data_IF_784543701843
#
_entry.id   IF_784543701843
#
_cell.length_a   1.000
_cell.length_b   1.000
_cell.length_c   1.000
_cell.angle_alpha   90.00
_cell.angle_beta   90.00
_cell.angle_gamma   90.00
#
_symmetry.space_group_name_H-M   'P 1'
#
loop_
_entity.id
_entity.type
_entity.pdbx_description
1 polymer ?
#
# COMPACT_ATOMS: atom_id res chain seq x y z
N UNK A 1 24.43 -4.91 -33.27
CA UNK A 1 23.51 -5.83 -32.39
C UNK A 1 23.14 -5.24 -31.32
N UNK A 2 21.71 -5.47 -32.22
CA UNK A 2 20.13 -4.90 -31.00
C UNK A 2 20.70 -5.58 -29.89
N UNK A 3 20.93 -5.32 -28.66
CA UNK A 3 21.35 -6.00 -27.16
C UNK A 3 20.04 -6.54 -26.96
N UNK A 4 19.29 -7.78 -26.80
CA UNK A 4 18.21 -8.30 -27.06
C UNK A 4 17.98 -7.99 -25.20
N UNK A 5 16.20 -7.11 -24.83
CA UNK A 5 16.48 -6.92 -23.80
C UNK A 5 15.93 -8.00 -23.06
N UNK A 6 16.50 -8.26 -21.56
CA UNK A 6 15.59 -9.22 -20.41
C UNK A 6 13.92 -9.41 -20.39
N UNK A 7 13.72 -10.41 -20.67
CA UNK A 7 12.44 -10.24 -20.50
C UNK A 7 11.94 -10.76 -18.97
N UNK A 8 11.24 -9.57 -17.87
CA UNK A 8 10.85 -10.01 -16.63
C UNK A 8 9.37 -10.22 -16.46
N UNK A 9 9.08 -10.83 -15.86
CA UNK A 9 7.65 -10.90 -15.44
C UNK A 9 7.43 -10.70 -14.11
N UNK A 10 6.05 -9.99 -13.73
CA UNK A 10 5.80 -9.33 -12.29
C UNK A 10 4.96 -10.38 -11.73
N UNK A 11 5.01 -10.85 -11.06
CA UNK A 11 3.85 -11.58 -10.02
C UNK A 11 3.00 -10.52 -9.13
N UNK A 12 2.06 -10.37 -9.20
CA UNK A 12 1.07 -9.76 -7.98
C UNK A 12 0.09 -9.92 -8.16
N UNK A 13 -0.76 -9.30 -6.73
CA UNK A 13 -2.43 -9.58 -6.72
C UNK A 13 -3.25 -8.72 -7.32
N UNK A 14 -3.05 -7.52 -6.41
CA UNK A 14 -4.43 -6.08 -7.42
C UNK A 14 -3.71 -5.42 -7.77
N UNK A 15 -3.48 -4.86 -9.42
CA UNK A 15 -2.96 -4.28 -10.05
C UNK A 15 -3.75 -3.17 -11.08
N UNK A 16 -3.39 -2.56 -12.18
CA UNK A 16 -4.94 -1.42 -12.64
C UNK A 16 -5.77 -2.36 -13.31
N UNK A 17 -6.82 -1.34 -13.70
CA UNK A 17 -7.11 -0.40 -12.91
C UNK A 17 -7.03 -0.40 -11.43
N UNK A 18 -6.90 -1.22 -10.56
CA UNK A 18 -7.37 -1.01 -9.15
C UNK A 18 -6.28 -1.78 -8.14
N UNK A 19 -5.40 -0.80 -8.01
CA UNK A 19 -4.33 -1.25 -7.02
C UNK A 19 -4.21 -1.29 -5.85
N UNK A 20 -3.73 -2.25 -5.26
CA UNK A 20 -3.73 -1.83 -3.86
C UNK A 20 -2.15 -1.55 -3.66
N UNK A 21 -2.04 -1.32 -2.52
CA UNK A 21 -0.61 -1.02 -1.82
C UNK A 21 0.67 -0.98 -2.33
N UNK A 22 0.63 -2.61 -2.54
CA UNK A 22 1.49 -3.42 -3.13
C UNK A 22 1.53 -3.38 -4.87
N UNK A 23 -0.08 -3.52 -5.00
CA UNK A 23 0.48 -3.01 -6.46
C UNK A 23 1.01 -1.46 -6.95
N UNK A 24 0.66 -0.43 -6.01
CA UNK A 24 1.19 0.53 -6.15
C UNK A 24 2.66 0.18 -6.05
N UNK A 25 3.48 -0.03 -5.42
CA UNK A 25 4.97 -0.44 -5.12
C UNK A 25 5.33 -1.15 -6.34
N UNK A 26 4.84 -2.43 -6.79
CA UNK A 26 5.14 -3.05 -7.32
C UNK A 26 4.67 -2.40 -9.35
N UNK A 27 4.37 -1.67 -9.60
CA UNK A 27 4.30 -0.72 -10.80
C UNK A 27 5.42 0.45 -10.56
N UNK A 28 5.93 1.18 -9.47
CA UNK A 28 6.64 2.06 -9.24
C UNK A 28 7.86 1.45 -9.41
N UNK A 29 8.38 0.05 -9.30
CA UNK A 29 9.19 -0.98 -9.59
C UNK A 29 8.92 -1.36 -11.25
N UNK A 30 7.99 -1.29 -11.69
CA UNK A 30 7.89 -1.98 -12.98
C UNK A 30 8.10 -0.11 -14.50
N UNK A 31 7.62 0.58 -13.65
CA UNK A 31 7.98 1.86 -14.41
C UNK A 31 9.76 2.14 -14.92
N UNK A 32 10.31 1.67 -13.89
CA UNK A 32 11.69 1.63 -13.63
C UNK A 32 12.48 0.80 -14.53
N UNK A 33 12.01 -0.41 -14.36
CA UNK A 33 12.92 -1.47 -15.35
C UNK A 33 12.21 -1.79 -16.47
N UNK A 34 11.15 -0.94 -17.03
CA UNK A 34 10.52 -1.34 -18.39
C UNK A 34 11.62 -0.44 -19.31
N UNK A 35 12.25 0.54 -18.74
CA UNK A 35 13.36 1.39 -19.29
C UNK A 35 14.47 0.39 -19.60
N UNK A 36 14.60 -0.69 -19.53
CA UNK A 36 16.07 -1.48 -19.97
C UNK A 36 15.61 -3.20 -20.11
N UNK A 37 14.55 -3.13 -19.60
CA UNK A 37 13.50 -4.58 -19.94
C UNK A 37 12.66 -4.70 -20.51
N UNK A 38 12.12 -5.78 -21.54
CA UNK A 38 10.79 -5.97 -21.57
C UNK A 38 10.05 -6.65 -20.69
N UNK A 39 8.57 -5.78 -20.20
CA UNK A 39 7.77 -6.38 -19.23
C UNK A 39 6.27 -6.81 -19.07
N UNK A 40 5.96 -8.34 -18.87
CA UNK A 40 4.94 -8.42 -18.65
C UNK A 40 4.25 -9.10 -17.06
N UNK A 41 3.27 -7.78 -16.26
CA UNK A 41 2.70 -8.06 -15.46
C UNK A 41 1.39 -9.21 -15.54
N UNK A 42 1.58 -10.01 -14.20
CA UNK A 42 0.23 -11.10 -13.94
C UNK A 42 -0.26 -10.38 -12.69
N UNK A 43 -1.19 -10.81 -13.15
CA UNK A 43 -2.09 -10.13 -12.10
C UNK A 43 -3.65 -10.54 -11.58
N UNK A 44 -4.08 -10.51 -10.26
CA UNK A 44 -5.35 -10.92 -10.30
C UNK A 44 -6.30 -10.32 -10.77
N UNK A 45 -7.47 -10.66 -11.19
CA UNK A 45 -8.64 -9.70 -11.81
C UNK A 45 -9.21 -9.08 -10.29
N UNK A 46 -10.10 -8.20 -10.17
CA UNK A 46 -10.26 -7.11 -9.60
C UNK A 46 -11.63 -7.25 -9.55
N UNK A 47 -12.30 -6.76 -10.95
CA UNK A 47 -13.59 -6.67 -11.38
C UNK A 47 -13.87 -7.91 -12.54
N UNK A 48 -15.17 -8.12 -12.53
CA UNK A 48 -15.63 -9.02 -13.45
C UNK A 48 -15.45 -8.36 -15.04
N UNK A 49 -15.08 -7.08 -15.63
CA UNK A 49 -15.42 -6.48 -16.41
C UNK A 49 -13.62 -5.79 -16.87
N UNK A 50 -13.26 -5.96 -16.06
CA UNK A 50 -11.97 -6.20 -16.86
C UNK A 50 -11.25 -7.58 -17.70
N UNK A 51 -10.13 -6.44 -18.21
CA UNK A 51 -9.80 -7.43 -19.45
C UNK A 51 -9.10 -8.81 -19.05
N UNK A 52 -8.89 -9.51 -19.96
CA UNK A 52 -7.98 -10.62 -19.90
C UNK A 52 -6.67 -10.45 -19.87
N UNK A 53 -6.37 -9.79 -20.80
CA UNK A 53 -4.99 -9.10 -21.80
C UNK A 53 -4.86 -7.49 -22.11
N UNK A 54 -4.37 -6.81 -21.58
CA UNK A 54 -4.36 -5.52 -22.38
C UNK A 54 -2.86 -4.48 -22.41
N UNK A 55 -2.77 -3.84 -22.81
CA UNK A 55 -1.24 -3.04 -22.99
C UNK A 55 -1.73 -1.94 -21.96
N UNK A 56 -0.73 -1.61 -21.57
CA UNK A 56 -0.70 -0.37 -20.71
C UNK A 56 0.73 0.17 -20.09
N UNK A 57 0.79 1.55 -20.69
CA UNK A 57 2.04 2.27 -20.96
C UNK A 57 3.56 1.35 -20.93
N UNK A 58 3.50 0.85 -22.24
CA UNK A 58 4.20 0.36 -22.50
C UNK A 58 4.74 -1.21 -22.10
N UNK A 59 3.87 -2.39 -21.10
CA UNK A 59 4.16 -3.47 -20.85
C UNK A 59 2.62 -3.73 -20.88
N UNK A 60 2.67 -5.02 -20.99
CA UNK A 60 1.68 -6.01 -20.76
C UNK A 60 1.13 -6.24 -19.75
N UNK A 61 -0.06 -6.74 -19.84
CA UNK A 61 -0.83 -6.75 -17.87
C UNK A 61 -1.51 -8.14 -18.58
N UNK A 62 -1.50 -9.22 -18.15
CA UNK A 62 -2.25 -10.27 -18.25
C UNK A 62 -3.06 -10.64 -16.57
N UNK A 63 -3.94 -11.16 -16.37
CA UNK A 63 -5.07 -11.39 -15.26
C UNK A 63 -5.73 -12.59 -15.23
N UNK A 64 -5.47 -12.85 -13.83
CA UNK A 64 -5.91 -14.58 -13.82
C UNK A 64 -7.08 -14.44 -13.08
N UNK A 65 -7.63 -15.43 -12.98
CA UNK A 65 -8.90 -15.40 -11.39
C UNK A 65 -9.40 -16.89 -11.45
N UNK A 66 -9.26 -17.56 -10.36
CA UNK A 66 -9.64 -18.77 -9.75
C UNK A 66 -11.33 -19.36 -10.26
N UNK A 67 -12.09 -20.16 -10.42
CA UNK A 67 -13.27 -19.94 -10.54
C UNK A 67 -14.18 -19.76 -9.71
N UNK A 68 -13.61 -19.57 -8.38
CA UNK A 68 -14.22 -19.45 -6.98
C UNK A 68 -14.22 -17.29 -6.93
N UNK A 69 -13.01 -16.88 -7.50
CA UNK A 69 -12.91 -15.73 -7.82
C UNK A 69 -13.72 -14.92 -8.53
N UNK A 70 -14.10 -15.38 -9.79
CA UNK A 70 -14.53 -15.11 -11.20
C UNK A 70 -16.25 -15.60 -10.52
N UNK A 71 -16.59 -16.22 -10.02
CA UNK A 71 -18.13 -16.18 -9.54
C UNK A 71 -18.41 -15.25 -8.45
N UNK A 72 -17.71 -14.56 -7.68
CA UNK A 72 -17.68 -13.61 -6.50
C UNK A 72 -17.56 -12.58 -6.84
N UNK A 73 -16.72 -12.02 -8.17
CA UNK A 73 -16.62 -11.04 -8.86
C UNK A 73 -17.86 -10.53 -9.67
N UNK A 74 -18.81 -11.92 -9.88
CA UNK A 74 -19.54 -11.59 -11.14
C UNK A 74 -21.03 -11.66 -10.02
N UNK A 75 -21.22 -12.10 -8.88
CA UNK A 75 -22.24 -11.96 -7.77
C UNK A 75 -21.87 -10.53 -7.32
N UNK A 76 -21.12 -9.64 -7.08
CA UNK A 76 -20.30 -8.43 -6.86
C UNK A 76 -21.56 -7.87 -7.56
N UNK A 77 -20.59 -7.89 -9.13
CA UNK A 77 -21.39 -6.97 -10.25
C UNK A 77 -22.63 -7.17 -10.03
N UNK A 78 -23.43 -8.46 -10.45
CA UNK A 78 -25.00 -8.36 -10.11
C UNK A 78 -25.88 -7.93 -9.07
N UNK A 79 -25.36 -7.67 -8.02
CA UNK A 79 -25.69 -7.41 -6.96
C UNK A 79 -25.44 -5.57 -6.68
N UNK A 80 -24.49 -4.64 -7.71
CA UNK A 80 -24.39 -3.72 -7.74
C UNK A 80 -25.37 -3.25 -8.69
N UNK A 81 -25.48 -4.25 -9.63
CA UNK A 81 -26.58 -3.20 -11.12
C UNK A 81 -27.72 -3.64 -10.88
N UNK A 82 -28.27 -5.15 -9.76
CA UNK A 82 -29.61 -5.23 -9.96
C UNK A 82 -30.47 -4.48 -9.00
N UNK A 83 -31.48 -4.65 -9.00
CA UNK A 83 -32.44 -4.79 -7.75
C UNK A 83 -32.56 -4.09 -6.88
N UNK A 84 -32.81 -3.70 -5.78
CA UNK A 84 -32.66 -4.52 -4.73
C UNK A 84 -32.88 -5.70 -4.13
N UNK A 85 -34.32 -5.99 -4.43
CA UNK A 85 -35.12 -7.25 -4.21
C UNK A 85 -34.15 -8.45 -5.04
N UNK A 86 -33.86 -8.58 -5.83
CA UNK A 86 -32.99 -9.75 -6.59
C UNK A 86 -31.46 -9.36 -6.15
N UNK A 87 -31.11 -8.31 -5.09
CA UNK A 87 -29.66 -7.97 -5.07
C UNK A 87 -29.59 -8.87 -3.88
N UNK A 88 -30.25 -9.14 -2.91
CA UNK A 88 -30.16 -10.22 -2.31
C UNK A 88 -29.68 -11.42 -2.13
N UNK A 89 -30.13 -12.29 -2.86
CA UNK A 89 -29.81 -13.35 -3.58
C UNK A 89 -28.35 -13.52 -3.86
N UNK A 90 -27.93 -12.23 -4.81
CA UNK A 90 -26.19 -12.43 -4.88
C UNK A 90 -25.52 -11.76 -3.12
N UNK A 91 -25.80 -11.05 -2.59
CA UNK A 91 -25.61 -11.08 -1.22
C UNK A 91 -25.43 -12.17 -0.38
N UNK A 92 -26.44 -12.93 -0.36
CA UNK A 92 -26.18 -14.40 0.42
C UNK A 92 -25.49 -15.16 -0.45
N UNK A 93 -25.14 -15.34 -1.50
CA UNK A 93 -24.00 -16.13 -2.28
C UNK A 93 -22.77 -15.43 -2.31
N UNK A 94 -22.26 -14.60 -2.00
CA UNK A 94 -21.12 -13.54 -1.09
C UNK A 94 -20.86 -13.67 -0.40
N UNK A 95 -22.00 -13.88 0.77
CA UNK A 95 -21.65 -14.10 1.94
C UNK A 95 -21.39 -15.81 2.50
N UNK A 96 -21.80 -17.20 1.68
CA UNK A 96 -21.28 -17.99 1.62
C UNK A 96 -20.12 -18.40 0.50
N UNK A 97 -19.40 -17.58 -0.32
CA UNK A 97 -18.45 -17.41 -0.88
C UNK A 97 -17.46 -17.35 0.31
N UNK A 98 -17.79 -15.84 1.22
CA UNK A 98 -16.80 -15.50 2.63
C UNK A 98 -16.69 -16.49 3.29
N UNK A 99 -18.06 -17.39 3.91
CA UNK A 99 -18.09 -18.31 4.80
C UNK A 99 -16.90 -19.46 4.21
N UNK A 100 -16.82 -20.00 3.13
CA UNK A 100 -16.58 -21.13 2.87
C UNK A 100 -14.55 -20.81 2.38
N UNK A 101 -14.04 -19.44 2.08
CA UNK A 101 -13.13 -19.03 2.50
C UNK A 101 -12.55 -19.20 4.15
N UNK A 102 -13.22 -18.68 4.42
CA UNK A 102 -13.11 -18.60 6.44
C UNK A 102 -12.59 -20.10 6.80
N UNK A 103 -13.71 -21.29 6.05
CA UNK A 103 -13.98 -22.14 6.80
C UNK A 103 -12.21 -22.99 6.01
N UNK A 104 -12.33 -22.82 4.68
CA UNK A 104 -10.74 -23.28 4.18
C UNK A 104 -9.59 -22.59 4.89
N UNK A 105 -9.57 -21.50 5.83
CA UNK A 105 -8.62 -20.70 5.88
C UNK A 105 -8.48 -21.65 7.23
N UNK A 106 -9.35 -22.00 8.07
CA UNK A 106 -9.49 -22.92 9.23
C UNK A 106 -8.74 -23.83 9.11
N UNK A 107 -9.56 -24.98 8.01
CA UNK A 107 -9.00 -26.01 8.24
C UNK A 107 -7.84 -26.59 7.27
N UNK A 108 -7.60 -26.12 6.55
CA UNK A 108 -6.53 -25.97 5.45
C UNK A 108 -4.88 -26.01 6.55
N UNK A 109 -4.23 -26.93 6.28
CA UNK A 109 -2.77 -27.08 6.86
C UNK A 109 -1.77 -25.86 7.06
N UNK A 110 -1.65 -25.14 5.46
CA UNK A 110 -1.22 -23.90 5.16
C UNK A 110 -2.36 -23.04 4.62
N UNK A 111 -2.12 -21.70 5.13
CA UNK A 111 -3.17 -20.62 4.59
C UNK A 111 -2.90 -20.24 3.05
N UNK A 112 -2.86 -21.66 2.09
CA UNK A 112 -2.35 -21.16 0.69
C UNK A 112 -3.88 -21.87 -0.10
N UNK A 113 -3.58 -20.96 -1.19
CA UNK A 113 -4.88 -21.44 -1.91
C UNK A 113 -4.29 -21.77 -3.56
N UNK A 114 -3.62 -23.13 -3.53
CA UNK A 114 -3.67 -23.91 -4.64
C UNK A 114 -4.07 -23.42 -5.62
N UNK A 115 -5.31 -23.56 -6.02
CA UNK A 115 -5.98 -23.37 -7.26
C UNK A 115 -5.77 -21.98 -7.68
N UNK A 116 -4.87 -21.22 -6.99
CA UNK A 116 -4.59 -19.56 -6.81
C UNK A 116 -3.10 -19.45 -7.91
N UNK A 117 -2.30 -20.63 -7.18
CA UNK A 117 -0.73 -20.78 -7.32
C UNK A 117 -0.75 -21.68 -8.81
N UNK A 118 -1.99 -22.61 -9.04
CA UNK A 118 -2.13 -23.17 -10.22
C UNK A 118 -2.55 -22.37 -11.75
N UNK A 119 -2.98 -21.24 -10.93
CA UNK A 119 -3.40 -20.29 -12.13
C UNK A 119 -2.46 -19.21 -12.78
N UNK A 120 -1.72 -19.32 -11.89
CA UNK A 120 -0.77 -17.89 -11.82
C UNK A 120 0.77 -19.06 -12.97
N UNK A 121 0.69 -20.16 -12.54
CA UNK A 121 1.58 -20.80 -13.05
C UNK A 121 1.00 -21.46 -14.50
N UNK A 122 0.03 -21.41 -14.71
CA UNK A 122 -0.83 -21.74 -15.93
C UNK A 122 -0.24 -20.51 -16.98
N UNK A 123 -0.81 -19.17 -16.57
CA UNK A 123 -0.50 -17.77 -17.33
C UNK A 123 1.05 -17.77 -17.43
N UNK A 124 1.93 -18.01 -16.39
CA UNK A 124 3.65 -17.81 -16.62
C UNK A 124 3.82 -18.88 -17.75
N UNK A 125 3.33 -20.11 -17.92
CA UNK A 125 3.58 -21.82 -19.28
C UNK A 125 3.09 -20.87 -20.38
N UNK A 126 1.42 -20.15 -20.50
CA UNK A 126 1.28 -19.16 -21.97
C UNK A 126 2.67 -18.09 -22.15
N UNK A 127 2.79 -17.54 -21.07
CA UNK A 127 3.68 -16.25 -21.33
C UNK A 127 5.29 -16.81 -21.61
N UNK A 128 5.61 -17.73 -21.36
CA UNK A 128 6.82 -18.94 -21.55
C UNK A 128 7.05 -19.40 -22.78
N UNK A 129 6.35 -19.63 -23.45
CA UNK A 129 5.77 -20.60 -24.45
C UNK A 129 6.04 -19.28 -25.52
N UNK A 130 5.52 -17.93 -25.23
CA UNK A 130 5.39 -16.99 -26.55
C UNK A 130 6.84 -15.83 -26.84
N UNK A 131 7.55 -16.10 -25.28
CA UNK A 131 8.71 -15.22 -25.06
C UNK A 131 9.39 -16.09 -24.09
N UNK A 132 10.71 -16.43 -24.01
CA UNK A 132 11.79 -16.89 -22.93
C UNK A 132 11.49 -15.68 -21.73
N UNK A 133 11.32 -16.45 -20.57
CA UNK A 133 11.43 -15.49 -19.23
C UNK A 133 12.63 -15.64 -18.54
N UNK A 134 13.35 -14.51 -18.54
CA UNK A 134 15.00 -14.33 -17.63
C UNK A 134 14.53 -14.36 -16.43
N UNK A 135 13.51 -13.83 -15.63
CA UNK A 135 13.47 -13.43 -14.20
C UNK A 135 11.71 -12.96 -14.14
N UNK A 136 11.54 -13.62 -12.93
CA UNK A 136 10.12 -13.64 -12.28
C UNK A 136 10.26 -12.73 -10.97
N UNK A 137 9.96 -11.90 -11.30
CA UNK A 137 9.75 -10.86 -9.39
C UNK A 137 8.68 -11.23 -8.91
N UNK A 138 8.16 -11.76 -7.80
CA UNK A 138 7.19 -12.20 -7.28
C UNK A 138 6.89 -11.36 -5.94
N UNK A 139 5.82 -10.03 -6.10
CA UNK A 139 4.95 -9.70 -5.09
C UNK A 139 4.39 -10.98 -4.07
N UNK A 140 5.07 -11.05 -2.95
CA UNK A 140 4.81 -11.98 -2.23
C UNK A 140 3.69 -11.34 -1.11
N UNK A 141 2.43 -10.55 -2.07
CA UNK A 141 1.65 -10.43 -1.76
C UNK A 141 0.08 -10.59 -3.09
N UNK A 142 -0.26 -11.49 -3.57
CA UNK A 142 -0.56 -12.86 -2.07
C UNK A 142 0.83 -13.47 -2.37
N UNK A 143 1.13 -14.21 -1.34
CA UNK A 143 2.02 -15.08 -0.72
C UNK A 143 2.13 -16.61 -2.13
N UNK A 144 1.04 -16.94 -2.59
CA UNK A 144 0.72 -17.96 -3.98
C UNK A 144 1.18 -17.68 -5.30
N UNK A 145 1.71 -15.72 -5.05
CA UNK A 145 2.27 -15.67 -6.21
C UNK A 145 3.97 -15.94 -6.43
N UNK A 146 4.34 -15.88 -5.49
CA UNK A 146 5.56 -16.59 -4.81
C UNK A 146 5.84 -18.16 -4.98
N UNK A 147 5.26 -18.95 -4.67
CA UNK A 147 5.10 -19.91 -4.98
C UNK A 147 4.88 -20.70 -6.21
N UNK A 148 4.41 -20.12 -6.95
CA UNK A 148 3.82 -20.00 -8.62
C UNK A 148 5.19 -19.72 -9.08
N UNK A 149 5.96 -19.14 -9.27
CA UNK A 149 7.16 -18.72 -9.42
C UNK A 149 8.32 -19.74 -9.13
N UNK A 150 8.37 -20.17 -7.62
CA UNK A 150 9.49 -21.22 -7.50
C UNK A 150 8.45 -22.41 -7.96
N UNK A 151 7.26 -22.85 -8.39
CA UNK A 151 6.69 -24.18 -9.04
C UNK A 151 7.33 -24.05 -10.48
N UNK A 152 7.31 -22.64 -10.82
CA UNK A 152 7.02 -22.70 -12.34
C UNK A 152 8.98 -22.84 -13.07
N UNK A 153 9.83 -22.52 -12.04
CA UNK A 153 11.31 -22.71 -12.36
C UNK A 153 11.80 -24.07 -12.22
N UNK A 154 10.90 -25.19 -10.83
CA UNK A 154 11.13 -26.38 -10.93
C UNK A 154 10.14 -26.96 -12.27
N UNK A 155 9.18 -26.57 -12.94
CA UNK A 155 8.59 -27.96 -13.71
C UNK A 155 8.90 -26.93 -14.56
N UNK A 156 9.39 -26.03 -15.45
CA UNK A 156 8.97 -25.43 -16.99
C UNK A 156 10.23 -25.18 -17.15
N UNK A 157 11.53 -24.07 -16.35
CA UNK A 157 12.40 -23.68 -16.72
C UNK A 157 13.05 -22.98 -15.52
N UNK A 158 14.34 -24.41 -15.24
CA UNK A 158 15.33 -24.15 -14.36
C UNK A 158 16.40 -22.75 -14.46
N UNK A 159 16.19 -22.18 -15.45
CA UNK A 159 17.33 -21.41 -15.79
C UNK A 159 16.84 -19.91 -15.30
N UNK A 160 15.65 -19.86 -14.84
CA UNK A 160 14.62 -19.24 -14.64
C UNK A 160 15.05 -18.29 -13.64
N UNK A 161 15.01 -17.14 -13.29
CA UNK A 161 16.14 -16.64 -11.61
C UNK A 161 14.15 -16.20 -11.25
N UNK A 162 14.02 -16.35 -10.23
CA UNK A 162 12.83 -16.13 -8.93
C UNK A 162 13.37 -15.51 -8.01
N UNK A 163 12.90 -14.06 -7.77
CA UNK A 163 12.92 -13.34 -6.77
C UNK A 163 11.85 -12.46 -6.28
N UNK A 164 11.67 -12.74 -5.31
CA UNK A 164 10.65 -12.80 -4.12
C UNK A 164 10.86 -11.57 -3.50
N UNK A 165 9.33 -10.33 -3.48
CA UNK A 165 9.55 -9.18 -2.76
C UNK A 165 8.46 -9.23 -1.78
N UNK A 166 9.29 -9.27 -0.75
CA UNK A 166 8.53 -9.59 0.96
C UNK A 166 8.08 -7.93 1.11
N UNK A 167 6.65 -7.29 0.81
CA UNK A 167 5.93 -6.19 1.25
C UNK A 167 5.61 -6.62 2.78
N UNK A 168 4.64 -7.91 2.92
CA UNK A 168 4.27 -8.23 4.17
C UNK A 168 4.86 -8.91 5.05
N UNK A 169 4.67 -9.26 6.05
CA UNK A 169 5.04 -10.71 6.72
C UNK A 169 3.23 -11.53 6.67
N UNK A 170 3.79 -12.49 6.06
CA UNK A 170 3.40 -13.56 5.77
C UNK A 170 3.01 -14.69 6.64
N UNK A 171 3.82 -14.99 7.83
CA UNK A 171 3.66 -15.66 8.78
C UNK A 171 2.87 -15.52 9.59
N UNK A 172 2.96 -13.48 10.33
CA UNK A 172 2.51 -12.91 11.12
C UNK A 172 0.75 -12.37 10.98
N UNK A 173 0.13 -12.24 9.57
CA UNK A 173 -0.56 -11.62 8.91
C UNK A 173 -2.00 -11.67 9.56
N UNK A 174 -2.86 -11.05 9.99
CA UNK A 174 -3.83 -11.51 10.71
C UNK A 174 -5.34 -11.91 9.94
N UNK A 175 -5.16 -10.90 8.88
CA UNK A 175 -6.14 -11.22 7.99
C UNK A 175 -5.96 -12.22 7.19
N UNK A 176 -4.91 -13.30 7.12
CA UNK A 176 -4.50 -14.44 6.62
C UNK A 176 -5.22 -15.57 7.41
N UNK A 177 -4.97 -15.58 8.76
CA UNK A 177 -5.43 -16.25 9.94
C UNK A 177 -6.40 -16.50 10.04
N UNK A 178 -7.16 -15.36 10.08
CA UNK A 178 -8.51 -14.91 10.68
C UNK A 178 -8.47 -15.43 12.24
N UNK A 179 -8.16 -15.56 12.96
CA UNK A 179 -7.94 -15.86 13.83
C UNK A 179 -6.58 -15.84 14.73
N UNK A 180 -6.30 -15.54 16.49
CA UNK A 180 -5.11 -16.04 17.01
C UNK A 180 -4.45 -17.02 16.99
N UNK A 181 -5.60 -18.05 17.51
CA UNK A 181 -5.49 -19.48 17.27
C UNK A 181 -5.11 -20.47 16.34
N UNK A 182 -5.58 -20.01 15.03
CA UNK A 182 -5.80 -20.44 13.65
C UNK A 182 -3.81 -20.17 13.40
N UNK A 183 -3.64 -18.68 13.78
CA UNK A 183 -2.37 -18.20 13.62
C UNK A 183 -1.39 -19.29 14.30
N UNK A 184 -1.37 -19.24 15.94
CA UNK A 184 -0.33 -20.05 16.93
C UNK A 184 -0.24 -21.62 16.12
N UNK A 185 -1.38 -22.68 15.69
CA UNK A 185 -1.58 -23.50 15.60
C UNK A 185 -0.54 -23.71 13.84
N UNK A 186 -0.73 -22.72 13.22
CA UNK A 186 0.35 -22.63 11.81
C UNK A 186 1.26 -22.22 11.34
N UNK A 187 1.81 -21.59 12.60
CA UNK A 187 2.69 -21.16 13.01
C UNK A 187 4.25 -21.40 12.51
N UNK A 188 4.70 -22.92 12.55
CA UNK A 188 5.85 -23.53 12.25
C UNK A 188 5.93 -23.89 11.10
N UNK A 189 4.43 -24.39 10.15
CA UNK A 189 4.49 -24.59 8.82
C UNK A 189 4.76 -23.57 7.82
N UNK A 190 4.15 -22.63 8.35
CA UNK A 190 4.48 -21.48 7.34
C UNK A 190 5.85 -20.32 7.60
N UNK A 191 6.24 -20.89 8.79
CA UNK A 191 8.05 -20.42 8.69
C UNK A 191 8.97 -21.40 7.86
N UNK A 192 8.62 -22.97 7.92
CA UNK A 192 8.92 -23.89 6.75
C UNK A 192 8.88 -23.66 5.43
N UNK A 193 7.62 -23.32 5.28
CA UNK A 193 7.04 -22.54 3.77
C UNK A 193 7.51 -21.67 3.01
N UNK A 194 8.28 -20.57 4.11
CA UNK A 194 9.20 -19.28 3.97
C UNK A 194 10.56 -19.99 3.84
N UNK A 195 10.88 -20.80 4.40
CA UNK A 195 12.47 -21.10 4.40
C UNK A 195 12.85 -21.95 3.13
N UNK A 196 11.70 -23.02 2.37
CA UNK A 196 11.60 -23.51 1.44
C UNK A 196 11.52 -22.33 0.52
N UNK A 197 10.87 -21.76 0.33
CA UNK A 197 10.75 -20.39 -0.58
C UNK A 197 12.36 -19.95 -0.93
N UNK A 198 13.01 -18.96 0.63
CA UNK A 198 14.28 -18.70 0.75
C UNK A 198 15.51 -19.92 -0.06
N UNK A 199 15.21 -20.86 0.41
CA UNK A 199 16.48 -21.89 -0.28
C UNK A 199 16.05 -21.88 -2.06
N UNK A 200 14.59 -21.72 -2.57
CA UNK A 200 15.05 -21.67 -4.27
C UNK A 200 15.12 -20.65 -4.69
N UNK A 201 15.18 -19.52 -3.70
CA UNK A 201 15.37 -18.23 -4.87
C UNK A 201 16.73 -17.98 -4.87
N UNK A 202 16.91 -17.16 -5.81
CA UNK A 202 18.08 -16.69 -6.55
C UNK A 202 18.30 -15.57 -5.67
N UNK A 203 17.37 -14.93 -5.49
CA UNK A 203 17.39 -13.43 -4.42
C UNK A 203 16.44 -13.12 -3.88
N UNK A 204 16.02 -12.28 -2.59
CA UNK A 204 15.27 -11.86 -2.35
C UNK A 204 15.25 -10.14 -1.67
N UNK A 205 14.11 -9.80 -1.91
CA UNK A 205 13.74 -8.30 -1.31
C UNK A 205 13.21 -8.42 -0.10
N UNK A 206 13.61 -7.68 0.89
CA UNK A 206 12.51 -7.48 2.04
C UNK A 206 12.56 -6.17 2.60
N UNK A 207 11.55 -6.20 2.89
CA UNK A 207 11.34 -4.40 3.78
C UNK A 207 11.80 -4.89 4.90
N UNK A 208 12.44 -3.43 5.67
CA UNK A 208 13.14 -3.10 6.46
C UNK A 208 12.27 -3.56 7.83
N UNK A 209 10.79 -3.17 7.77
CA UNK A 209 10.38 -3.88 9.29
C UNK A 209 9.99 -5.53 9.59
N UNK A 210 10.23 -6.13 8.11
CA UNK A 210 10.49 -7.85 8.63
C UNK A 210 11.75 -7.78 8.55
N UNK A 211 12.73 -7.36 9.36
CA UNK A 211 13.94 -7.71 9.30
C UNK A 211 14.16 -8.47 10.39
N UNK A 212 13.78 -7.68 11.81
CA UNK A 212 13.83 -8.53 12.98
C UNK A 212 13.40 -9.94 12.54
N UNK A 213 11.89 -10.06 12.23
CA UNK A 213 11.61 -11.21 11.82
C UNK A 213 12.24 -12.42 11.30
N UNK A 214 13.43 -11.78 10.15
CA UNK A 214 13.45 -12.44 9.32
C UNK A 214 14.90 -13.37 9.99
N UNK A 215 15.79 -12.40 10.62
CA UNK A 215 16.89 -12.54 11.17
C UNK A 215 16.61 -13.37 12.08
N UNK A 216 15.39 -13.72 13.18
CA UNK A 216 15.09 -14.39 13.58
C UNK A 216 14.79 -16.03 13.42
N UNK A 217 13.68 -15.72 12.60
CA UNK A 217 13.18 -17.04 11.82
C UNK A 217 14.11 -17.78 10.62
N UNK A 218 15.05 -17.04 10.01
CA UNK A 218 15.48 -18.08 8.84
C UNK A 218 16.91 -16.96 8.85
N UNK A 219 18.09 -18.23 9.59
CA UNK A 219 19.41 -17.24 9.49
C UNK A 219 19.99 -18.50 8.24
N UNK A 220 19.43 -19.07 7.55
CA UNK A 220 20.03 -19.33 6.28
C UNK A 220 20.05 -18.90 4.93
N UNK A 221 20.66 -18.75 4.23
CA UNK A 221 20.67 -17.85 3.26
C UNK A 221 20.72 -16.81 3.22
N UNK A 222 21.11 -15.91 4.13
CA UNK A 222 20.97 -14.43 4.76
C UNK A 222 21.62 -13.64 3.29
N UNK A 223 22.53 -13.86 2.93
CA UNK A 223 23.57 -13.70 1.31
C UNK A 223 22.39 -13.10 0.49
N UNK A 224 21.44 -14.03 0.37
CA UNK A 224 19.98 -13.78 -1.07
C UNK A 224 19.45 -12.54 -0.60
N UNK A 225 19.47 -11.96 1.29
CA UNK A 225 18.39 -11.31 1.04
C UNK A 225 18.95 -9.57 1.23
N UNK A 226 18.16 -8.98 0.16
CA UNK A 226 18.52 -7.46 0.28
C UNK A 226 17.43 -6.61 1.22
N UNK A 227 17.79 -6.02 2.05
CA UNK A 227 16.75 -5.12 3.14
C UNK A 227 16.43 -3.66 2.61
N UNK A 228 15.34 -3.41 2.68
CA UNK A 228 14.83 -2.21 1.37
C UNK A 228 13.76 -1.72 1.81
N UNK A 229 13.10 -0.25 1.96
CA UNK A 229 11.75 0.78 2.10
C UNK A 229 11.08 0.41 0.74
N UNK A 230 9.76 0.46 1.36
CA UNK A 230 8.85 0.47 -0.27
C UNK A 230 9.04 1.54 -1.08
N UNK A 231 9.18 1.23 -2.27
CA UNK A 231 9.46 1.75 -3.60
C UNK A 231 8.53 3.23 -3.81
N UNK A 232 8.05 3.70 -2.99
CA UNK A 232 7.10 4.95 -2.88
C UNK A 232 7.63 6.22 -2.94
N UNK A 233 8.86 6.72 -2.81
CA UNK A 233 9.24 7.47 -3.44
C UNK A 233 9.58 7.81 -5.06
N UNK A 234 8.79 8.80 -5.36
CA UNK A 234 8.91 8.92 -6.62
C UNK A 234 8.44 10.72 -6.75
N UNK A 235 9.49 11.14 -7.51
CA UNK A 235 9.06 12.88 -8.15
C UNK A 235 8.25 13.00 -8.61
N UNK A 236 7.13 13.99 -7.33
CA UNK A 236 5.90 14.80 -8.15
C UNK A 236 6.03 15.97 -8.85
N UNK A 237 5.37 15.44 -10.12
CA UNK A 237 5.65 16.48 -11.41
C UNK A 237 4.49 17.98 -10.80
N UNK A 238 5.25 18.59 -9.94
CA UNK A 238 5.16 19.79 -9.51
C UNK A 238 4.52 21.01 -10.89
N UNK A 239 3.62 21.78 -10.44
CA UNK A 239 3.46 22.64 -11.23
C UNK A 239 3.87 23.81 -10.59
N UNK A 240 3.89 25.36 -11.05
CA UNK A 240 4.60 26.02 -10.30
C UNK A 240 3.42 26.38 -8.85
N UNK A 241 5.10 26.47 -7.88
CA UNK A 241 4.25 26.94 -6.66
C UNK A 241 3.21 27.68 -6.47
N UNK A 242 2.02 28.16 -5.81
CA UNK A 242 1.47 29.32 -5.47
C UNK A 242 1.31 29.88 -3.76
N UNK A 243 2.20 30.60 -3.51
CA UNK A 243 2.27 31.14 -2.39
C UNK A 243 1.06 31.83 -1.96
N UNK A 244 0.05 30.96 -0.70
CA UNK A 244 -0.73 31.57 -0.22
C UNK A 244 -0.94 32.41 0.62
N UNK A 245 -1.70 33.01 0.59
CA UNK A 245 -1.67 34.47 2.16
C UNK A 245 -1.84 33.78 3.20
N UNK A 246 -2.95 32.67 3.52
CA UNK A 246 -3.36 32.15 4.65
C UNK A 246 -2.42 30.30 4.37
N UNK A 247 -1.68 29.86 5.63
CA UNK A 247 -1.55 28.95 4.92
C UNK A 247 -2.56 27.54 4.86
N UNK A 248 -2.43 26.75 3.92
CA UNK A 248 -3.53 25.57 3.46
C UNK A 248 -3.09 24.56 3.95
N UNK A 249 -3.49 23.97 5.10
CA UNK A 249 -2.84 22.52 5.78
C UNK A 249 -4.29 21.23 4.82
N UNK A 250 -3.42 20.47 4.52
CA UNK A 250 -4.01 19.11 3.59
C UNK A 250 -4.02 18.05 4.57
N UNK A 251 -5.36 17.67 4.39
CA UNK A 251 -5.22 15.59 4.88
C UNK A 251 -6.14 15.32 3.37
N UNK A 252 -5.39 14.46 3.07
CA UNK A 252 -5.61 13.23 1.89
C UNK A 252 -6.01 11.81 2.47
N UNK A 253 -6.78 11.48 2.63
CA UNK A 253 -7.03 10.14 3.20
C UNK A 253 -8.49 9.09 3.52
N UNK A 254 -8.41 8.29 4.28
CA UNK A 254 -9.70 7.85 5.26
C UNK A 254 -9.57 7.50 6.88
N UNK A 255 -10.80 8.25 7.21
CA UNK A 255 -10.80 7.96 8.45
C UNK A 255 -11.82 6.56 8.90
N UNK A 256 -11.28 5.35 9.72
CA UNK A 256 -11.71 4.55 9.82
C UNK A 256 -11.87 4.19 11.33
N UNK A 257 -13.17 4.00 11.95
CA UNK A 257 -13.10 3.50 13.55
C UNK A 257 -12.24 2.61 14.29
N UNK A 258 -11.60 2.40 14.99
CA UNK A 258 -10.53 1.39 15.42
C UNK A 258 -9.37 1.47 14.63
N UNK A 259 -8.83 2.35 13.81
CA UNK A 259 -8.01 2.30 12.91
C UNK A 259 -7.23 3.42 12.61
N UNK A 260 -8.31 4.31 12.47
CA UNK A 260 -7.21 5.78 12.06
C UNK A 260 -8.44 6.57 12.05
N UNK A 261 -8.37 7.37 13.80
CA UNK A 261 -9.65 7.84 13.91
C UNK A 261 -9.02 9.61 13.97
N UNK A 262 -10.14 10.96 13.73
CA UNK A 262 -9.44 12.11 13.67
C UNK A 262 -9.91 12.66 14.98
N UNK A 263 -10.10 11.99 15.90
CA UNK A 263 -10.71 13.07 17.21
C UNK A 263 -9.68 14.08 17.81
N UNK A 264 -8.53 13.44 18.10
CA UNK A 264 -7.76 14.25 18.54
C UNK A 264 -7.05 15.93 17.78
N UNK A 265 -6.88 15.48 16.04
CA UNK A 265 -6.62 16.31 14.95
C UNK A 265 -7.95 17.29 14.77
N UNK A 266 -9.08 16.67 14.86
CA UNK A 266 -10.10 17.68 14.78
C UNK A 266 -10.69 18.36 16.21
N UNK A 267 -9.87 18.13 17.26
CA UNK A 267 -10.07 18.92 18.62
C UNK A 267 -9.14 20.22 18.44
N UNK A 268 -7.80 19.16 18.18
CA UNK A 268 -6.88 20.28 18.50
C UNK A 268 -6.86 21.47 17.07
N UNK A 269 -7.82 20.78 15.78
CA UNK A 269 -7.47 21.94 14.92
C UNK A 269 -8.88 22.88 15.46
N UNK A 270 -9.91 22.86 16.38
CA UNK A 270 -10.61 23.41 16.65
C UNK A 270 -10.36 24.42 17.67
N UNK A 271 -9.38 23.84 18.00
CA UNK A 271 -8.73 25.36 19.60
C UNK A 271 -7.83 26.06 18.45
N UNK A 272 -7.37 26.04 17.68
CA UNK A 272 -6.21 26.43 16.87
C UNK A 272 -7.39 27.62 16.07
N UNK A 273 -8.31 27.20 15.26
CA UNK A 273 -9.08 27.84 14.69
C UNK A 273 -9.91 29.21 15.02
N UNK A 274 -10.04 28.79 16.41
CA UNK A 274 -10.58 30.14 17.08
C UNK A 274 -9.79 31.05 17.43
N UNK A 275 -8.66 31.03 17.20
CA UNK A 275 -7.13 32.35 17.25
C UNK A 275 -6.52 32.69 16.11
N UNK A 276 -6.61 31.72 15.20
CA UNK A 276 -5.06 31.96 13.84
C UNK A 276 -6.28 31.69 12.68
N UNK A 277 -5.65 32.17 11.95
CA UNK A 277 -6.62 32.49 10.30
C UNK A 277 -5.24 30.82 9.37
N UNK A 278 -5.79 29.88 9.33
CA UNK A 278 -5.34 28.88 8.70
C UNK A 278 -6.51 28.67 7.92
N UNK A 279 -6.58 27.82 6.68
CA UNK A 279 -7.33 27.06 5.79
C UNK A 279 -7.16 25.72 5.79
N UNK A 280 -8.40 24.99 6.11
CA UNK A 280 -7.70 23.21 5.97
C UNK A 280 -8.58 22.81 5.13
N UNK A 281 -8.48 21.86 4.47
CA UNK A 281 -8.87 21.04 3.16
C UNK A 281 -8.71 19.67 3.43
N UNK A 282 -9.83 18.60 3.73
CA UNK A 282 -10.00 17.40 3.75
C UNK A 282 -10.42 16.60 2.21
N UNK A 283 -10.04 15.92 2.08
CA UNK A 283 -9.65 14.67 1.30
C UNK A 283 -10.30 13.76 1.77
N UNK A 284 -11.62 13.49 2.23
CA UNK A 284 -11.42 12.09 3.03
C UNK A 284 -12.80 11.22 2.42
N UNK A 285 -12.35 10.19 3.20
CA UNK A 285 -13.51 8.73 2.75
C UNK A 285 -13.49 8.15 4.23
N UNK A 286 -14.68 7.15 4.27
CA UNK A 286 -14.51 6.20 5.58
C UNK A 286 -16.01 6.36 6.77
N UNK A 287 -15.94 5.48 7.53
CA UNK A 287 -16.85 5.81 8.55
C UNK A 287 -16.82 6.84 10.27
N UNK A 288 -15.62 7.59 9.93
CA UNK A 288 -15.47 9.00 10.87
C UNK A 288 -15.31 10.37 10.04
N UNK A 289 -15.62 10.00 9.28
CA UNK A 289 -16.00 11.55 8.60
C UNK A 289 -16.65 12.72 8.95
N UNK A 290 -17.97 12.27 9.73
CA UNK A 290 -18.86 13.01 10.51
C UNK A 290 -18.22 14.24 11.15
N UNK A 291 -17.26 13.93 11.74
CA UNK A 291 -16.27 14.58 12.72
C UNK A 291 -15.98 15.97 11.86
N UNK A 292 -15.76 15.58 10.47
CA UNK A 292 -14.86 16.14 9.65
C UNK A 292 -16.32 17.35 9.10
N UNK A 293 -17.05 16.97 8.78
CA UNK A 293 -18.37 17.53 8.50
C UNK A 293 -18.72 18.80 9.98
N UNK A 294 -18.32 18.24 10.94
CA UNK A 294 -19.19 18.65 12.69
C UNK A 294 -17.82 20.08 12.31
N UNK A 295 -16.59 19.78 12.20
CA UNK A 295 -15.86 21.07 12.31
C UNK A 295 -15.91 21.84 11.03
N UNK A 296 -16.35 21.19 9.62
CA UNK A 296 -16.49 22.05 8.71
C UNK A 296 -17.51 23.32 9.10
N UNK A 297 -19.26 22.29 9.42
CA UNK A 297 -19.93 23.58 9.91
C UNK A 297 -19.43 24.16 11.08
N UNK A 298 -18.28 24.77 12.31
CA UNK A 298 -18.24 25.06 13.14
C UNK A 298 -17.24 26.25 12.60
N UNK A 299 -16.33 25.89 11.30
CA UNK A 299 -15.49 26.69 10.96
C UNK A 299 -15.96 26.97 9.07
N UNK A 300 -16.98 27.24 8.69
CA UNK A 300 -17.25 27.20 7.58
C UNK A 300 -15.83 28.46 6.05
N UNK A 301 -15.58 29.05 6.83
CA UNK A 301 -14.58 30.21 5.98
C UNK A 301 -13.43 29.39 5.87
N UNK A 302 -12.69 28.51 6.88
CA UNK A 302 -11.53 27.90 6.83
C UNK A 302 -11.69 26.40 6.71
N UNK A 303 -12.83 25.68 6.60
CA UNK A 303 -12.55 24.29 7.03
C UNK A 303 -13.86 23.61 5.16
N UNK A 304 -12.84 22.77 4.03
CA UNK A 304 -13.25 22.50 3.59
C UNK A 304 -13.57 21.01 3.68
N UNK A 305 -14.62 20.09 3.01
CA UNK A 305 -14.52 18.79 3.18
C UNK A 305 -15.12 18.66 1.99
N UNK A 306 -14.04 17.94 1.34
CA UNK A 306 -14.61 17.96 -0.36
C UNK A 306 -14.70 16.22 -0.57
N UNK A 307 -15.07 15.45 0.81
CA UNK A 307 -15.40 14.04 0.86
C UNK A 307 -14.43 13.00 0.12
N UNK A 308 -14.87 11.82 -0.51
CA UNK A 308 -14.23 10.92 -1.35
C UNK A 308 -13.47 11.52 -2.82
N UNK A 309 -13.23 11.70 -3.53
CA UNK A 309 -12.28 12.43 -4.90
C UNK A 309 -11.09 11.17 -5.05
N UNK A 310 -11.31 11.76 -6.73
CA UNK A 310 -9.83 10.37 -7.54
C UNK A 310 -8.32 11.13 -6.84
N UNK A 311 -7.84 10.28 -7.10
CA UNK A 311 -6.26 10.20 -6.96
C UNK A 311 -5.62 11.61 -7.28
N UNK A 312 -6.05 11.13 -8.32
CA UNK A 312 -5.50 12.87 -9.04
C UNK A 312 -5.83 13.92 -8.71
N UNK A 313 -6.82 14.15 -8.38
CA UNK A 313 -7.80 15.39 -7.41
C UNK A 313 -7.10 14.86 -5.55
N UNK A 314 -6.71 14.59 -5.11
CA UNK A 314 -6.09 14.46 -3.75
C UNK A 314 -4.66 14.74 -4.14
N UNK A 315 -4.04 14.18 -5.40
CA UNK A 315 -2.23 14.87 -5.32
C UNK A 315 -2.15 15.83 -5.91
N UNK A 316 -3.08 16.48 -6.61
CA UNK A 316 -3.26 18.23 -7.05
C UNK A 316 -3.17 18.94 -5.42
N UNK A 317 -4.39 18.43 -4.62
CA UNK A 317 -4.49 19.14 -3.39
C UNK A 317 -3.15 19.38 -2.92
N UNK A 318 -2.38 17.87 -2.58
CA UNK A 318 -1.52 17.81 -1.31
C UNK A 318 -0.33 18.61 -2.60
N UNK A 319 -0.37 18.76 -3.96
CA UNK A 319 0.96 19.51 -4.48
C UNK A 319 0.36 21.01 -4.18
N UNK A 320 -0.44 21.60 -4.24
CA UNK A 320 -1.08 22.82 -3.90
C UNK A 320 -1.17 23.28 -2.10
N UNK A 321 -0.90 21.94 -1.06
CA UNK A 321 -0.77 22.51 -0.19
C UNK A 321 0.44 23.45 0.62
N UNK A 322 0.32 23.98 1.67
CA UNK A 322 1.85 24.58 2.30
C UNK A 322 1.73 23.58 3.41
N UNK A 323 0.67 22.75 4.53
CA UNK A 323 1.41 21.82 5.08
C UNK A 323 0.49 20.67 5.08
N UNK A 324 1.50 19.54 5.22
CA UNK A 324 0.11 18.29 4.88
C UNK A 324 -0.04 17.58 6.24
N UNK A 325 -1.39 17.59 6.75
CA UNK A 325 -1.46 16.53 7.83
C UNK A 325 -1.56 15.08 7.86
N UNK A 326 -0.67 14.15 8.87
CA UNK A 326 -0.71 13.16 8.60
C UNK A 326 -1.35 12.24 10.16
N UNK A 327 -2.43 11.13 10.15
CA UNK A 327 -2.83 10.65 11.23
C UNK A 327 -2.29 9.12 11.15
N UNK A 328 -1.58 9.20 12.09
CA UNK A 328 -0.93 7.44 12.26
C UNK A 328 -2.34 6.25 12.65
N UNK A 329 -1.85 5.51 12.53
CA UNK A 329 -3.08 4.11 12.89
C UNK A 329 -2.61 4.01 14.17
N UNK A 330 -3.83 3.42 14.90
CA UNK A 330 -4.08 3.09 16.20
C UNK A 330 -2.94 2.64 16.94
N UNK A 331 -2.83 1.37 16.24
CA UNK A 331 -1.57 0.28 16.70
C UNK A 331 -0.17 0.82 16.59
N UNK A 332 -0.15 1.71 16.01
CA UNK A 332 1.08 2.28 15.44
C UNK A 332 2.21 1.10 14.46
N UNK A 333 1.63 0.16 14.80
CA UNK A 333 2.47 -1.32 13.62
C UNK A 333 2.07 -1.03 12.63
N UNK A 334 1.19 -0.36 11.51
CA UNK A 334 1.33 0.20 10.32
C UNK A 334 1.69 1.13 9.58
N UNK A 335 2.72 0.90 8.76
CA UNK A 335 3.08 2.06 7.74
C UNK A 335 1.87 2.67 7.15
N UNK A 336 1.76 3.90 6.90
CA UNK A 336 1.17 4.58 5.75
C UNK A 336 1.94 4.86 4.97
N UNK A 337 1.45 4.93 3.87
CA UNK A 337 2.04 5.30 2.26
C UNK A 337 1.92 6.45 1.75
N UNK A 338 0.88 7.28 2.52
CA UNK A 338 1.14 8.58 2.39
C UNK A 338 2.37 9.48 2.73
N UNK A 339 3.11 8.56 3.94
CA UNK A 339 4.35 9.77 3.91
C UNK A 339 5.61 9.56 3.23
N UNK A 340 5.16 8.70 1.95
CA UNK A 340 6.39 8.73 0.91
C UNK A 340 5.38 9.43 -0.35
N UNK A 341 4.49 10.00 -0.28
CA UNK A 341 3.73 10.52 -1.52
C UNK A 341 4.08 12.32 -0.23
N UNK A 342 4.02 12.31 1.11
CA UNK A 342 4.01 13.46 1.35
C UNK A 342 5.78 14.27 1.53
N UNK A 343 6.35 13.48 1.44
CA UNK A 343 8.12 13.34 1.77
C UNK A 343 8.67 13.35 0.06
N UNK A 344 7.96 12.60 -0.86
CA UNK A 344 8.27 13.36 -2.20
C UNK A 344 7.94 14.17 -2.68
N UNK A 345 6.73 15.35 -1.92
CA UNK A 345 6.67 16.59 -2.81
C UNK A 345 7.35 17.81 -1.69
N UNK A 346 7.92 17.08 -1.30
CA UNK A 346 9.25 17.91 -0.50
C UNK A 346 8.67 18.89 0.81
N UNK A 347 7.05 18.73 1.57
CA UNK A 347 6.78 20.02 2.44
C UNK A 347 6.37 19.60 3.52
N UNK A 348 6.11 20.19 4.12
CA UNK A 348 6.28 20.37 5.58
C UNK A 348 4.95 19.44 6.22
N UNK A 349 5.38 18.27 7.38
CA UNK A 349 4.59 17.04 7.78
C UNK A 349 4.22 17.23 9.23
N UNK A 350 3.09 18.02 9.61
CA UNK A 350 2.69 17.21 10.91
C UNK A 350 1.86 15.81 11.17
N UNK A 351 2.71 14.76 11.50
CA UNK A 351 2.08 13.96 12.06
C UNK A 351 1.43 13.84 13.83
N UNK A 352 0.52 13.42 13.58
CA UNK A 352 -0.63 12.95 14.74
C UNK A 352 -0.24 11.58 15.28
N UNK A 353 0.24 11.03 16.24
CA UNK A 353 0.82 9.73 16.53
C UNK A 353 -0.07 9.29 17.85
N UNK A 354 0.37 8.44 18.65
CA UNK A 354 -0.46 7.46 19.79
C UNK A 354 0.56 6.94 20.70
N UNK A 355 1.56 6.22 19.83
CA UNK A 355 2.46 5.01 20.25
C UNK A 355 3.50 5.73 20.10
N UNK A 356 4.62 5.91 21.20
CA UNK A 356 5.58 6.45 20.94
C UNK A 356 6.79 5.24 19.82
N UNK A 357 6.58 3.92 19.62
CA UNK A 357 7.33 3.39 18.73
C UNK A 357 6.63 3.78 17.30
N UNK A 358 5.47 4.56 16.87
CA UNK A 358 4.76 4.19 16.01
C UNK A 358 5.51 4.11 15.16
N UNK A 359 5.45 3.10 14.01
CA UNK A 359 6.19 3.23 12.28
C UNK A 359 6.97 4.55 11.82
N UNK A 360 5.69 5.50 11.46
CA UNK A 360 5.07 6.38 10.86
C UNK A 360 6.28 7.65 11.41
N UNK A 361 6.58 7.58 12.91
CA UNK A 361 7.46 8.42 13.87
C UNK A 361 9.05 8.01 13.17
N UNK A 362 8.99 6.56 13.73
CA UNK A 362 10.32 6.48 13.48
C UNK A 362 11.00 6.33 11.56
N UNK A 363 10.19 6.21 10.91
CA UNK A 363 10.32 6.58 9.34
C UNK A 363 10.44 8.23 9.07
N UNK A 364 9.77 9.00 9.48
CA UNK A 364 9.55 11.15 9.43
C UNK A 364 10.58 11.11 10.13
N UNK A 365 11.55 10.25 11.40
CA UNK A 365 12.46 11.12 12.16
C UNK A 365 13.54 11.44 11.37
N UNK A 366 14.06 11.04 10.15
CA UNK A 366 15.08 11.34 9.20
C UNK A 366 14.50 12.87 8.22
N UNK A 367 13.04 13.00 8.58
CA UNK A 367 12.85 14.12 7.08
C UNK A 367 12.91 15.44 8.20
N UNK A 368 13.59 16.36 7.74
CA UNK A 368 13.18 17.69 8.75
C UNK A 368 12.64 18.60 8.66
N UNK A 369 11.59 18.37 7.54
CA UNK A 369 10.24 19.53 8.08
C UNK A 369 9.39 18.81 8.15
N UNK A 370 9.41 17.89 9.93
CA UNK A 370 8.18 17.16 10.58
C UNK A 370 8.25 17.59 11.99
N UNK A 371 7.00 17.92 12.42
CA UNK A 371 6.51 18.20 13.48
C UNK A 371 5.20 16.77 14.26
N UNK A 372 5.97 16.44 15.25
CA UNK A 372 6.09 15.45 15.74
C UNK A 372 4.68 15.61 17.28
N UNK A 373 3.32 15.13 16.71
CA UNK A 373 2.13 15.63 17.88
C UNK A 373 1.66 14.34 18.49
N UNK A 374 2.23 14.19 19.98
CA UNK A 374 1.62 12.93 20.32
C UNK A 374 0.06 13.19 20.71
N UNK A 375 -0.99 12.11 20.60
CA UNK A 375 -1.80 12.00 21.07
C UNK A 375 -2.50 12.20 22.54
N UNK A 376 -2.49 13.06 23.35
CA UNK A 376 -2.89 13.33 24.57
C UNK A 376 -4.53 13.59 25.30
N UNK A 377 -4.75 12.82 26.35
CA UNK A 377 -6.10 13.30 26.58
C UNK A 377 -6.75 14.55 26.74
N UNK A 378 -6.09 15.38 26.92
CA UNK A 378 -6.93 16.85 26.48
C UNK A 378 -5.52 17.51 25.84
N UNK A 379 -5.79 18.36 25.05
CA UNK A 379 -5.37 18.97 24.21
C UNK A 379 -4.65 20.99 25.02
N UNK A 380 -3.53 20.89 25.34
CA UNK A 380 -2.75 21.85 25.70
C UNK A 380 -2.53 23.35 24.69
N UNK A 381 -2.62 24.41 25.52
CA UNK A 381 -2.02 25.69 24.90
C UNK A 381 -1.09 25.18 24.55
N UNK A 382 -0.10 24.64 24.83
CA UNK A 382 1.49 24.25 24.03
C UNK A 382 1.56 23.61 22.96
N UNK A 383 0.50 22.53 23.01
CA UNK A 383 0.11 21.28 21.73
C UNK A 383 0.00 22.70 20.76
N UNK A 384 -0.57 23.28 20.68
CA UNK A 384 -1.68 24.41 19.82
C UNK A 384 -0.76 25.44 19.22
N UNK A 385 0.44 25.93 20.36
CA UNK A 385 1.34 26.80 20.02
C UNK A 385 2.16 26.13 19.05
N UNK A 386 2.67 24.93 19.65
CA UNK A 386 4.26 24.66 18.68
C UNK A 386 3.29 24.38 17.30
N UNK A 387 2.26 23.97 17.06
CA UNK A 387 1.41 23.93 15.69
C UNK A 387 1.46 25.29 15.35
N UNK A 388 1.21 25.64 15.57
CA UNK A 388 1.03 27.59 14.75
C UNK A 388 2.34 28.09 14.73
N UNK A 389 3.17 27.63 15.77
CA UNK A 389 4.60 27.99 15.69
C UNK A 389 5.73 27.68 14.22
N UNK A 390 4.83 26.06 14.16
CA UNK A 390 5.50 25.23 12.88
C UNK A 390 4.96 25.51 11.72
N UNK A 391 3.87 25.82 11.75
CA UNK A 391 3.31 26.65 10.50
C UNK A 391 3.51 27.98 9.97
N UNK A 392 3.77 28.37 10.75
CA UNK A 392 4.11 30.12 10.42
C UNK A 392 5.93 30.01 9.86
N UNK A 393 6.64 29.26 10.21
CA UNK A 393 8.21 28.90 10.21
C UNK A 393 7.95 28.04 8.99
N UNK A 394 7.75 27.20 8.86
CA UNK A 394 7.99 26.58 7.76
C UNK A 394 6.77 26.26 6.47
N UNK A 395 5.52 26.93 6.39
CA UNK A 395 4.48 26.88 5.45
C UNK A 395 5.32 27.48 4.03
N UNK A 396 6.51 28.29 3.94
CA UNK A 396 7.21 28.38 2.58
C UNK A 396 8.29 27.76 2.47
N UNK A 397 8.57 26.68 3.55
CA UNK A 397 9.49 25.51 3.35
C UNK A 397 9.29 24.34 2.56
N UNK A 398 10.09 24.68 1.77
CA UNK A 398 10.54 22.40 0.99
C UNK A 398 12.02 21.83 0.85
N UNK A 399 11.91 20.96 0.71
CA UNK A 399 12.96 20.06 0.29
C UNK A 399 12.80 19.83 -1.46
N UNK A 400 13.75 19.87 -2.00
CA UNK A 400 14.15 19.46 -3.14
C UNK A 400 13.71 17.74 -3.14
N UNK A 401 13.52 17.34 -4.34
CA UNK A 401 13.62 15.93 -4.28
C UNK A 401 15.19 14.82 -4.30
N UNK A 402 15.93 15.54 -4.70
CA UNK A 402 17.43 14.65 -4.59
C UNK A 402 17.65 14.96 -2.84
N UNK A 403 17.30 15.79 -2.28
CA UNK A 403 17.39 16.14 -0.76
C UNK A 403 16.70 14.54 0.19
N UNK A 404 15.18 14.81 -0.10
CA UNK A 404 14.59 13.43 0.27
C UNK A 404 15.19 12.15 -0.34
N UNK A 405 15.12 12.06 -1.31
CA UNK A 405 15.90 10.77 -2.08
C UNK A 405 17.68 10.62 -0.98
N UNK A 406 18.42 11.47 -1.20
CA UNK A 406 19.35 11.58 -0.17
C UNK A 406 19.25 10.60 1.41
N UNK A 407 18.15 11.38 1.83
CA UNK A 407 17.45 10.70 3.14
C UNK A 407 17.07 9.20 3.24
N UNK A 408 16.68 9.24 1.97
CA UNK A 408 15.57 7.38 1.91
C UNK A 408 15.64 6.92 0.76
N UNK A 409 17.22 6.64 0.24
CA UNK A 409 17.72 6.25 -0.67
C UNK A 409 17.24 5.04 -1.15
N UNK A 410 16.97 3.80 -0.43
CA UNK A 410 16.08 2.73 -0.24
C UNK A 410 14.49 3.10 -0.39
N UNK A 411 13.81 3.71 -0.91
CA UNK A 411 12.85 3.96 -0.59
C UNK A 411 12.40 4.57 -2.09
N UNK A 412 13.46 4.97 -2.61
CA UNK A 412 13.21 5.08 -4.45
C UNK A 412 13.53 3.89 -5.19
N UNK A 413 12.44 3.45 -6.04
CA UNK A 413 12.11 2.60 -6.86
C UNK A 413 13.42 2.14 -7.85
N UNK A 414 14.69 2.85 -8.06
CA UNK A 414 15.69 2.45 -8.98
C UNK A 414 16.47 1.76 -8.14
#
# INVERSE_FOLDING_TARGET
MEIKKKHIVVLVGSYYPNFSAVGICARNVVDELKKEADISVISQKTDINEKDEEEYDGYRIIRNSTKLNTLRLYAINKKNTLPKLFSLFWLILINLIRTISFLRAILCKVNIKNDQVDEYIKVLASVGEKKTIDTILCCSFPFESTLAGIQYKKLHDKQVKVIPYFFDNFVERDGLHRTGWNKRMKWNKHIDLVKAVLKESDHLFVMHTLRNHFQTYYTEDVEKITYTEHPLLIEAKANAYKTNEHAVLVYAGAFLKHYVEPYFLVDTLKEILKRHLINIDFYVMGNCTKYIDELTSQFPINVKNYGKVTFETANRAILAADILLCVAECSGIQMSSKIFTYMSVGKPIILFYNNENDINKRILSKYPLVLFIKEEVKITKETSARIVNFIEINKNNRLNFCEVCSLYPEAEPR
#
